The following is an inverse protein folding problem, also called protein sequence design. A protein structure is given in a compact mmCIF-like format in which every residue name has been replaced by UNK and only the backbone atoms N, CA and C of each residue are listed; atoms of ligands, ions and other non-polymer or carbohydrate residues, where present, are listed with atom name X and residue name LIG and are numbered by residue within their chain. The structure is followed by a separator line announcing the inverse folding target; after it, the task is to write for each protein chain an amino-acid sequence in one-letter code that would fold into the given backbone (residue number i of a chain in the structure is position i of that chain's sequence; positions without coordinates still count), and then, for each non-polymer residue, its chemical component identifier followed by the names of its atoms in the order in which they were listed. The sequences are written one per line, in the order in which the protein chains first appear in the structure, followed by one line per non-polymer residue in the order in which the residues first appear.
data_IF_912648669586
#
_entry.id   IF_912648669586
#
_cell.length_a   1.000
_cell.length_b   1.000
_cell.length_c   1.000
_cell.angle_alpha   90.00
_cell.angle_beta   90.00
_cell.angle_gamma   90.00
#
_symmetry.space_group_name_H-M   'P 1'
#
loop_
_entity.id
_entity.type
_entity.pdbx_description
1 polymer ?
#
# COMPACT_ATOMS: atom_id res chain seq x y z
N UNK A 1 1.65 -34.27 36.26
CA UNK A 1 2.46 -32.66 35.82
C UNK A 1 1.73 -32.22 34.42
N UNK A 2 1.31 -31.02 34.58
CA UNK A 2 0.68 -30.82 33.19
C UNK A 2 1.67 -29.49 33.15
N UNK A 3 2.45 -29.51 32.34
CA UNK A 3 3.31 -28.73 31.31
C UNK A 3 2.41 -27.58 30.61
N UNK A 4 2.65 -26.40 31.06
CA UNK A 4 1.79 -25.35 30.56
C UNK A 4 2.89 -24.62 29.07
N UNK A 5 2.04 -25.38 28.34
CA UNK A 5 3.01 -24.71 26.67
C UNK A 5 2.54 -22.57 26.53
N UNK A 6 3.33 -22.26 27.09
CA UNK A 6 3.45 -20.87 26.98
C UNK A 6 2.70 -20.40 25.46
N UNK A 7 2.48 -19.47 25.33
CA UNK A 7 1.84 -18.92 23.57
C UNK A 7 3.33 -18.63 22.70
N UNK A 8 3.74 -19.69 22.11
CA UNK A 8 5.01 -18.98 21.38
C UNK A 8 4.65 -17.10 20.60
N UNK A 9 5.12 -15.81 21.06
CA UNK A 9 4.81 -14.96 20.46
C UNK A 9 5.50 -14.99 19.03
N UNK A 10 4.53 -14.45 18.08
CA UNK A 10 4.86 -14.62 16.54
C UNK A 10 6.38 -13.87 16.53
N UNK A 11 7.06 -14.47 16.03
CA UNK A 11 8.38 -14.19 15.48
C UNK A 11 8.55 -12.33 14.96
N UNK A 12 9.09 -11.67 15.68
CA UNK A 12 8.93 -10.32 14.54
C UNK A 12 9.69 -10.12 13.74
N UNK A 13 8.41 -9.87 12.69
CA UNK A 13 8.51 -9.43 10.90
C UNK A 13 9.29 -9.01 10.20
N UNK A 14 10.55 -9.78 9.79
CA UNK A 14 11.70 -9.85 9.01
C UNK A 14 11.45 -8.61 8.07
N UNK A 15 11.43 -7.86 8.08
CA UNK A 15 10.95 -6.20 7.14
C UNK A 15 10.62 -4.75 7.77
N UNK A 16 9.96 -4.92 9.38
CA UNK A 16 10.06 -3.94 9.75
C UNK A 16 11.57 -3.21 9.92
N UNK A 17 10.91 -1.72 9.32
CA UNK A 17 12.59 -1.19 10.00
C UNK A 17 13.21 -0.98 11.14
N UNK A 18 14.57 -0.81 11.66
CA UNK A 18 14.99 -1.27 12.97
C UNK A 18 14.80 0.32 13.95
N UNK A 19 14.27 1.13 13.29
CA UNK A 19 14.47 2.40 14.05
C UNK A 19 12.72 3.00 14.75
N UNK A 20 11.37 1.76 14.46
CA UNK A 20 10.02 1.77 14.64
C UNK A 20 10.03 1.26 16.04
N UNK A 21 9.57 1.80 17.20
CA UNK A 21 9.54 1.45 18.71
C UNK A 21 8.38 -0.05 18.67
N UNK A 22 7.76 0.60 17.97
CA UNK A 22 6.28 -0.34 17.87
C UNK A 22 5.99 -0.84 16.56
N UNK A 23 6.19 -1.70 15.76
CA UNK A 23 6.17 -2.21 14.34
C UNK A 23 4.68 -2.50 14.38
N UNK A 24 3.44 -1.67 13.17
CA UNK A 24 2.47 -2.10 12.87
C UNK A 24 2.28 -2.98 11.79
N UNK A 25 1.54 -4.42 12.01
CA UNK A 25 1.81 -4.94 10.75
C UNK A 25 0.28 -4.55 9.83
N UNK A 26 0.78 -4.51 7.99
CA UNK A 26 -0.05 -4.38 7.09
C UNK A 26 -1.10 -4.84 6.90
N UNK A 27 -2.12 -4.62 7.23
CA UNK A 27 -3.80 -5.31 7.24
C UNK A 27 -4.04 -5.38 5.69
N UNK A 28 -3.80 -4.82 4.63
CA UNK A 28 -3.56 -4.96 3.05
C UNK A 28 -3.02 -3.79 2.33
N UNK A 29 -2.51 -4.44 1.31
CA UNK A 29 -1.95 -3.52 0.11
C UNK A 29 -2.54 -3.73 -0.97
N UNK A 30 -2.13 -2.92 -1.77
CA UNK A 30 -2.58 -2.87 -3.45
C UNK A 30 -1.59 -3.91 -4.28
N UNK A 31 -1.91 -4.76 -4.75
CA UNK A 31 -1.48 -5.97 -5.29
C UNK A 31 -1.72 -5.67 -7.01
N UNK A 32 -2.61 -5.02 -7.31
CA UNK A 32 -2.61 -4.56 -8.96
C UNK A 32 -2.75 -3.22 -8.65
N UNK A 33 -1.98 -2.25 -9.70
CA UNK A 33 -2.30 -1.10 -9.77
C UNK A 33 -3.29 -1.07 -11.27
N UNK A 34 -4.03 0.28 -11.04
CA UNK A 34 -4.83 1.07 -11.87
C UNK A 34 -6.32 0.92 -11.60
N UNK A 35 -6.58 0.32 -10.47
CA UNK A 35 -7.86 1.16 -10.06
C UNK A 35 -8.01 2.49 -9.46
N UNK A 36 -8.96 3.24 -9.77
CA UNK A 36 -9.57 4.33 -9.55
C UNK A 36 -10.55 4.12 -8.66
N UNK A 37 -10.42 5.70 -7.67
CA UNK A 37 -11.65 5.86 -6.99
C UNK A 37 -12.74 6.32 -7.50
N UNK A 38 -14.17 6.05 -6.92
CA UNK A 38 -15.54 6.78 -7.35
C UNK A 38 -15.20 8.39 -8.03
N UNK A 39 -14.44 8.54 -7.26
CA UNK A 39 -14.01 10.36 -7.55
C UNK A 39 -13.23 10.38 -8.39
N UNK A 40 -12.21 9.73 -8.26
CA UNK A 40 -11.21 9.71 -9.65
C UNK A 40 -11.73 9.46 -11.11
N UNK A 41 -12.68 8.54 -10.98
CA UNK A 41 -13.88 8.22 -12.11
C UNK A 41 -14.29 8.98 -13.06
N UNK A 42 -14.82 9.96 -12.02
CA UNK A 42 -15.75 10.97 -11.94
C UNK A 42 -14.68 12.06 -12.44
N UNK A 43 -13.80 12.69 -11.83
CA UNK A 43 -13.40 13.53 -11.93
C UNK A 43 -12.88 13.37 -13.86
N UNK A 44 -11.96 11.99 -14.19
CA UNK A 44 -11.90 11.98 -15.64
C UNK A 44 -12.62 12.39 -17.08
N UNK A 45 -14.28 12.02 -16.04
CA UNK A 45 -14.80 11.88 -17.29
C UNK A 45 -15.15 13.38 -17.43
N UNK A 46 -15.73 14.12 -16.60
CA UNK A 46 -16.39 15.56 -16.45
C UNK A 46 -15.11 16.35 -17.01
N UNK A 47 -13.58 16.32 -16.57
CA UNK A 47 -12.51 17.21 -16.78
C UNK A 47 -11.36 16.72 -17.33
N UNK A 48 -11.95 15.07 -17.72
CA UNK A 48 -10.36 14.69 -18.34
C UNK A 48 -10.07 15.45 -19.33
N UNK A 49 -10.72 15.46 -20.58
CA UNK A 49 -10.71 16.00 -21.80
C UNK A 49 -9.69 17.78 -21.56
N UNK A 50 -9.87 18.33 -20.24
CA UNK A 50 -9.21 19.79 -20.22
C UNK A 50 -7.73 19.54 -19.48
N UNK A 51 -7.67 18.10 -18.65
CA UNK A 51 -6.60 18.51 -17.91
C UNK A 51 -5.51 17.09 -17.94
N UNK A 52 -6.09 15.86 -18.52
CA UNK A 52 -5.04 15.14 -19.05
C UNK A 52 -4.25 15.35 -19.84
N UNK A 53 -2.74 14.84 -19.74
CA UNK A 53 -1.97 14.52 -21.02
C UNK A 53 -1.25 13.65 -21.24
N UNK A 54 -1.49 13.21 -21.99
CA UNK A 54 -0.82 12.07 -22.68
C UNK A 54 0.22 11.48 -21.97
N UNK A 55 1.16 10.33 -21.42
CA UNK A 55 2.36 10.13 -21.31
C UNK A 55 2.83 9.63 -22.50
N UNK A 56 4.40 10.46 -22.28
CA UNK A 56 4.83 10.62 -23.49
C UNK A 56 6.20 9.99 -23.57
N UNK A 57 6.46 9.10 -22.17
CA UNK A 57 8.07 8.09 -21.49
C UNK A 57 8.81 8.96 -22.32
N UNK A 58 8.90 10.17 -21.90
CA UNK A 58 10.38 11.03 -22.49
C UNK A 58 11.13 11.39 -21.17
N UNK A 59 12.30 11.08 -21.26
CA UNK A 59 13.03 11.93 -19.92
C UNK A 59 12.46 13.03 -19.36
N UNK A 60 12.60 13.54 -18.12
CA UNK A 60 12.13 14.53 -17.68
C UNK A 60 14.14 15.24 -17.71
N UNK A 61 14.44 16.50 -18.50
CA UNK A 61 15.51 17.04 -18.51
C UNK A 61 16.30 17.05 -16.64
#
# INVERSE_FOLDING_TARGET
MIESSAPTLPAAHEGAPADVSHPRNIRSFVRRTGRTTVGQAKAFADVGPRFLLAYTGLPMD
#
